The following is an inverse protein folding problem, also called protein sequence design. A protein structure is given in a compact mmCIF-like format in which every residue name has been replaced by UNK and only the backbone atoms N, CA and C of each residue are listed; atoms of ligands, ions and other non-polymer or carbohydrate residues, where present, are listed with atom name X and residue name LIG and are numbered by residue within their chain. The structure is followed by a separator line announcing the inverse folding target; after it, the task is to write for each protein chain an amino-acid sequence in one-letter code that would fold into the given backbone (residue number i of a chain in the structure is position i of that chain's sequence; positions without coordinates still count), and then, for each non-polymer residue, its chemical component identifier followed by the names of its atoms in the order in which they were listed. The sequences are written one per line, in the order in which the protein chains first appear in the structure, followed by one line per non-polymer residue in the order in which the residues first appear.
data_IF_028929416663
#
_entry.id   IF_028929416663
#
_cell.length_a   1.000
_cell.length_b   1.000
_cell.length_c   1.000
_cell.angle_alpha   90.00
_cell.angle_beta   90.00
_cell.angle_gamma   90.00
#
_symmetry.space_group_name_H-M   'P 1'
#
loop_
_entity.id
_entity.type
_entity.pdbx_description
1 polymer ?
#
# COMPACT_ATOMS: atom_id res chain seq x y z
N UNK A 1 11.53 21.46 2.02
CA UNK A 1 9.98 21.08 1.95
C UNK A 1 10.42 19.87 2.89
N UNK A 2 8.98 20.61 3.39
CA UNK A 2 9.37 20.28 5.19
C UNK A 2 8.31 19.59 5.82
N UNK A 3 7.50 18.04 5.09
CA UNK A 3 6.83 17.56 6.32
C UNK A 3 6.89 15.84 5.39
N UNK A 4 7.75 15.53 5.45
CA UNK A 4 7.70 13.90 5.36
C UNK A 4 6.35 13.07 5.92
N UNK A 5 5.02 13.18 5.50
CA UNK A 5 4.11 12.59 5.84
C UNK A 5 4.90 11.07 6.19
N UNK A 6 4.82 10.92 7.13
CA UNK A 6 5.14 9.21 8.33
C UNK A 6 4.26 8.52 7.53
N UNK A 7 3.46 8.45 6.47
CA UNK A 7 2.62 7.45 5.43
C UNK A 7 2.97 7.07 4.76
N UNK A 8 3.67 8.17 4.34
CA UNK A 8 4.50 7.92 2.54
C UNK A 8 6.02 7.41 2.96
N UNK A 9 6.18 7.52 3.92
CA UNK A 9 8.08 6.97 4.69
C UNK A 9 7.11 5.29 4.64
N UNK A 10 6.12 5.51 5.42
CA UNK A 10 6.10 3.71 5.58
C UNK A 10 5.59 2.80 4.83
N UNK A 11 4.75 3.42 3.51
CA UNK A 11 4.78 3.03 2.28
C UNK A 11 6.29 2.53 1.69
N UNK A 12 6.70 3.42 1.65
CA UNK A 12 8.23 3.53 0.64
C UNK A 12 8.76 2.24 1.34
N UNK A 13 9.41 1.95 2.60
CA UNK A 13 9.34 0.68 3.49
C UNK A 13 8.72 -0.59 3.25
N UNK A 14 7.34 -0.68 2.97
CA UNK A 14 6.49 -1.77 2.63
C UNK A 14 6.69 -2.15 0.78
N UNK A 15 6.87 -1.10 -0.06
CA UNK A 15 7.60 -1.36 -1.66
C UNK A 15 8.62 -2.26 -1.51
N UNK A 16 10.06 -1.81 -0.58
CA UNK A 16 10.83 -1.88 -0.67
C UNK A 16 11.07 -3.50 0.29
N UNK A 17 10.03 -3.92 1.49
CA UNK A 17 10.12 -5.01 1.71
C UNK A 17 9.66 -6.11 0.81
N UNK A 18 8.20 -5.61 0.15
CA UNK A 18 7.41 -6.56 -0.58
C UNK A 18 8.42 -6.76 -1.89
N UNK A 19 8.42 -5.43 -2.72
CA UNK A 19 9.92 -5.98 -3.70
C UNK A 19 10.68 -7.24 -3.33
N UNK A 20 11.69 -7.31 -2.22
CA UNK A 20 12.67 -8.43 -2.09
C UNK A 20 11.93 -10.06 -2.39
N UNK A 21 10.57 -10.05 -1.81
CA UNK A 21 10.02 -11.21 -1.83
C UNK A 21 8.96 -11.65 -3.17
N UNK A 22 9.10 -10.61 -4.27
CA UNK A 22 8.08 -10.86 -5.06
C UNK A 22 9.42 -11.33 -6.74
N UNK A 23 10.53 -11.06 -6.06
CA UNK A 23 11.32 -11.28 -6.92
C UNK A 23 11.89 -13.14 -7.00
N UNK A 24 10.91 -13.88 -5.79
CA UNK A 24 10.83 -15.55 -5.83
C UNK A 24 10.10 -15.90 -6.28
N UNK A 25 9.25 -15.27 -7.37
CA UNK A 25 7.97 -16.16 -7.47
C UNK A 25 8.17 -16.48 -9.43
N UNK A 26 7.36 -17.66 -9.05
CA UNK A 26 7.95 -18.62 -10.64
C UNK A 26 6.46 -17.79 -11.88
N UNK A 27 7.19 -17.89 -12.68
CA UNK A 27 6.75 -17.46 -14.22
C UNK A 27 5.38 -17.48 -14.21
N UNK A 28 4.89 -18.69 -13.40
CA UNK A 28 3.04 -18.87 -13.68
C UNK A 28 2.29 -18.09 -12.87
N UNK A 29 3.30 -17.56 -11.80
CA UNK A 29 2.96 -16.43 -10.78
C UNK A 29 3.05 -14.86 -11.44
N UNK A 30 3.63 -15.02 -12.38
CA UNK A 30 4.05 -13.57 -13.00
C UNK A 30 2.63 -12.47 -12.64
N UNK A 31 1.52 -12.54 -13.61
CA UNK A 31 0.65 -11.90 -13.43
C UNK A 31 0.42 -10.88 -11.79
N UNK A 32 -0.18 -12.34 -11.08
CA UNK A 32 0.03 -11.29 -9.40
C UNK A 32 1.30 -10.95 -8.93
N UNK A 33 2.17 -11.53 -8.96
CA UNK A 33 3.71 -9.88 -8.84
C UNK A 33 3.29 -9.07 -9.27
N UNK A 34 3.17 -8.91 -10.49
CA UNK A 34 3.16 -7.46 -11.19
C UNK A 34 2.43 -6.82 -10.95
N UNK A 35 0.60 -7.13 -10.71
CA UNK A 35 -0.24 -6.10 -10.23
C UNK A 35 0.06 -6.00 -8.84
N UNK A 36 0.73 -7.07 -7.87
CA UNK A 36 1.40 -6.40 -6.28
C UNK A 36 1.92 -5.27 -6.78
N UNK A 37 3.05 -5.71 -7.59
CA UNK A 37 4.17 -4.34 -7.87
C UNK A 37 3.72 -2.70 -8.06
N UNK A 38 2.47 -3.08 -9.00
CA UNK A 38 2.14 -1.70 -9.60
C UNK A 38 1.11 -1.55 -8.82
N UNK A 39 0.68 -2.23 -8.16
CA UNK A 39 -0.20 -1.77 -6.64
C UNK A 39 -0.14 -1.03 -6.03
N UNK A 40 1.48 -1.66 -5.18
CA UNK A 40 2.63 -1.40 -4.37
C UNK A 40 2.64 0.72 -4.74
N UNK A 41 3.14 0.97 -6.21
CA UNK A 41 3.94 2.04 -6.64
C UNK A 41 2.59 3.20 -6.90
N UNK A 42 1.56 2.70 -7.10
CA UNK A 42 0.12 3.50 -7.33
C UNK A 42 -0.24 3.72 -6.19
N UNK A 43 0.00 3.12 -4.79
CA UNK A 43 -0.36 3.16 -3.57
C UNK A 43 0.47 4.71 -2.84
N UNK A 44 1.80 4.17 -3.36
CA UNK A 44 3.00 5.60 -3.36
C UNK A 44 2.52 6.75 -3.80
N UNK A 45 2.52 6.37 -5.48
CA UNK A 45 2.43 7.67 -6.19
C UNK A 45 0.51 8.31 -5.74
N UNK A 46 -0.53 7.69 -5.23
CA UNK A 46 -1.70 8.41 -5.17
C UNK A 46 -1.64 9.42 -3.33
N UNK A 47 -0.96 8.50 -3.02
CA UNK A 47 -0.35 9.24 -1.11
C UNK A 47 0.28 10.25 -1.74
N UNK A 48 1.53 10.54 -2.32
CA UNK A 48 1.68 11.73 -3.17
C UNK A 48 1.09 12.89 -3.63
N UNK A 49 0.01 12.18 -4.26
CA UNK A 49 -0.82 13.41 -5.29
C UNK A 49 -2.09 13.80 -4.22
N UNK A 50 -2.47 13.19 -2.99
CA UNK A 50 -3.35 13.18 -2.22
C UNK A 50 -2.26 14.49 -1.68
N UNK A 51 -1.14 14.36 -1.06
CA UNK A 51 -0.54 15.55 -0.27
C UNK A 51 -0.37 16.86 -0.89
N UNK A 52 -0.23 16.81 -2.05
CA UNK A 52 -0.23 18.12 -2.51
C UNK A 52 -1.57 18.86 -3.42
N UNK A 53 -2.74 18.12 -3.66
CA UNK A 53 -3.78 18.23 -4.01
C UNK A 53 -4.81 19.18 -2.80
N UNK A 54 -5.71 20.09 -3.13
CA UNK A 54 -6.46 20.98 -2.45
C UNK A 54 -7.53 20.09 -1.73
N UNK A 55 -8.29 20.43 -0.49
CA UNK A 55 -8.91 19.61 0.48
C UNK A 55 -10.06 18.95 -0.24
N UNK A 56 -11.01 18.94 -1.26
CA UNK A 56 -11.57 18.15 -1.63
C UNK A 56 -11.19 17.12 -2.63
N UNK A 57 -10.37 17.35 -3.19
CA UNK A 57 -9.57 16.38 -4.09
C UNK A 57 -8.58 15.48 -3.08
N UNK A 58 -7.75 15.92 -2.67
CA UNK A 58 -7.09 15.70 -1.11
C UNK A 58 -7.89 14.52 -0.83
N UNK A 59 -8.98 14.55 -0.40
CA UNK A 59 -9.91 13.85 0.20
C UNK A 59 -10.59 12.61 -0.84
N UNK A 60 -10.67 12.97 -2.10
CA UNK A 60 -11.21 12.26 -3.05
C UNK A 60 -9.51 10.99 -3.25
N UNK A 61 -8.71 11.37 -3.51
CA UNK A 61 -7.38 10.65 -3.51
C UNK A 61 -7.17 10.10 -2.48
N UNK A 62 -7.50 10.18 -1.01
CA UNK A 62 -6.92 9.63 0.01
C UNK A 62 -7.98 8.22 0.13
N UNK A 63 -9.58 8.45 -0.12
CA UNK A 63 -10.20 7.35 -0.38
C UNK A 63 -9.77 6.26 -1.48
N UNK A 64 -9.26 6.40 -2.60
CA UNK A 64 -8.65 5.86 -3.54
C UNK A 64 -7.09 4.91 -2.79
N UNK A 65 -6.37 5.75 -2.00
CA UNK A 65 -5.35 5.08 -1.19
C UNK A 65 -5.89 4.11 -0.13
N UNK A 66 -7.10 4.35 0.20
CA UNK A 66 -7.84 3.01 0.91
C UNK A 66 -8.59 2.26 -0.13
N UNK A 67 -8.54 2.04 -1.11
CA UNK A 67 -8.78 1.26 -2.25
C UNK A 67 -7.57 0.30 -2.15
N UNK A 68 -6.17 1.48 -3.05
CA UNK A 68 -5.27 0.33 -2.76
C UNK A 68 -4.47 -0.56 -2.04
N UNK A 69 -4.65 0.07 -0.91
CA UNK A 69 -4.32 -0.83 0.80
C UNK A 69 -5.25 -2.17 0.74
N UNK A 70 -6.55 -2.08 0.14
CA UNK A 70 -7.59 -3.49 0.38
C UNK A 70 -7.15 -4.19 -0.70
N UNK A 71 -6.99 -3.71 -2.25
CA UNK A 71 -6.40 -4.51 -3.20
C UNK A 71 -5.17 -4.90 -3.03
N UNK A 72 -4.18 -4.82 -2.03
CA UNK A 72 -3.10 -5.16 -1.82
C UNK A 72 -3.02 -6.27 -0.62
N UNK A 73 -3.71 -6.11 -0.16
CA UNK A 73 -4.64 -7.04 1.26
C UNK A 73 -4.63 -8.52 0.03
N UNK A 74 -5.63 -8.63 -0.75
CA UNK A 74 -6.12 -9.19 -1.63
C UNK A 74 -5.07 -9.86 -1.87
N UNK A 75 -4.55 -9.41 -2.91
CA UNK A 75 -3.48 -10.09 -3.63
C UNK A 75 -2.24 -10.56 -2.89
N UNK A 76 -1.92 -10.35 -1.60
CA UNK A 76 -1.01 -10.88 -0.62
C UNK A 76 -1.74 -12.18 0.00
N UNK A 77 -3.18 -11.87 0.02
CA UNK A 77 -4.13 -12.87 1.00
C UNK A 77 -3.69 -14.17 -0.36
N UNK A 78 -4.00 -13.94 -1.78
CA UNK A 78 -3.80 -14.76 -2.83
C UNK A 78 -2.67 -15.67 -2.81
N UNK A 79 -1.23 -14.55 -2.81
CA UNK A 79 -0.13 -14.63 -2.67
C UNK A 79 0.24 -16.40 -1.39
N UNK A 80 -0.12 -15.83 -0.48
CA UNK A 80 -0.14 -16.72 0.59
C UNK A 80 -0.71 -18.10 0.37
N UNK A 81 -2.04 -17.53 -0.02
CA UNK A 81 -2.64 -19.02 -0.21
C UNK A 81 -2.01 -20.22 -1.20
N UNK A 82 -1.41 -19.36 -1.85
CA UNK A 82 -0.59 -20.28 -3.32
C UNK A 82 0.95 -20.47 -2.41
N UNK A 83 1.70 -20.30 -1.40
CA UNK A 83 2.33 -20.39 -0.52
C UNK A 83 3.44 -20.31 -1.24
N UNK A 84 3.25 -18.38 -1.95
CA UNK A 84 4.51 -17.40 -2.59
C UNK A 84 5.23 -16.82 -1.56
N UNK A 85 4.43 -16.53 0.07
CA UNK A 85 4.76 -15.60 0.56
C UNK A 85 4.89 -17.01 2.15
N UNK A 86 5.74 -16.83 3.08
CA UNK A 86 5.44 -17.12 4.41
C UNK A 86 4.30 -16.25 4.74
N UNK A 87 4.08 -17.18 6.43
CA UNK A 87 2.51 -16.81 7.13
C UNK A 87 3.64 -15.62 8.10
N UNK A 88 5.10 -15.62 8.16
CA UNK A 88 6.23 -14.10 8.60
C UNK A 88 5.84 -13.05 7.69
N UNK A 89 5.90 -13.43 6.46
CA UNK A 89 5.74 -11.83 5.40
C UNK A 89 4.65 -11.67 5.61
N UNK A 90 3.88 -12.56 5.53
CA UNK A 90 2.15 -12.22 5.03
C UNK A 90 1.52 -11.05 6.61
N UNK A 91 1.81 -11.63 7.83
CA UNK A 91 1.84 -11.25 9.10
C UNK A 91 2.51 -9.46 9.16
N UNK A 92 3.69 -9.63 8.91
CA UNK A 92 4.74 -8.16 8.93
C UNK A 92 3.76 -7.35 8.08
N UNK A 93 3.58 -7.92 6.76
CA UNK A 93 3.33 -6.79 5.24
C UNK A 93 1.88 -6.32 6.15
N UNK A 94 0.70 -7.24 6.45
CA UNK A 94 -0.31 -7.12 6.94
C UNK A 94 -1.00 -6.10 7.79
N UNK A 95 -0.10 -5.72 8.91
CA UNK A 95 0.22 -5.10 9.93
C UNK A 95 0.42 -3.54 9.97
N UNK A 96 1.37 -4.06 8.53
CA UNK A 96 1.76 -2.63 8.09
C UNK A 96 0.83 -2.30 7.03
N UNK A 97 0.26 -2.44 6.21
CA UNK A 97 -0.96 -1.91 5.83
C UNK A 97 -1.97 -2.16 6.66
N UNK A 98 -2.29 -2.29 7.67
CA UNK A 98 -3.05 -1.83 8.63
C UNK A 98 -2.58 -0.91 9.06
N UNK A 99 -1.72 -0.57 9.87
CA UNK A 99 -1.15 0.96 10.35
C UNK A 99 -1.28 2.25 8.99
N UNK A 100 -1.25 1.75 7.75
CA UNK A 100 -1.43 2.93 6.62
C UNK A 100 -2.90 3.03 6.52
N UNK A 101 -3.52 1.99 6.57
CA UNK A 101 -4.89 2.51 6.25
C UNK A 101 -5.40 3.16 7.75
N UNK A 102 -4.92 2.77 9.16
CA UNK A 102 -5.61 3.50 9.97
C UNK A 102 -5.36 5.02 9.80
N UNK A 103 -3.90 5.71 9.67
CA UNK A 103 -3.27 6.63 9.66
C UNK A 103 -4.18 7.09 8.30
N UNK A 104 -4.44 6.97 7.06
CA UNK A 104 -4.73 7.22 6.18
C UNK A 104 -6.37 8.21 6.32
N UNK A 105 -7.41 7.21 6.78
CA UNK A 105 -8.36 7.25 7.90
C UNK A 105 -8.55 8.54 8.72
N UNK A 106 -7.51 8.50 9.95
CA UNK A 106 -7.49 9.50 10.30
C UNK A 106 -7.19 11.13 9.49
N UNK A 107 -6.20 10.93 8.77
CA UNK A 107 -6.34 11.75 8.24
C UNK A 107 -6.68 12.33 6.76
N UNK A 108 -7.43 11.36 6.32
CA UNK A 108 -9.17 12.00 6.11
C UNK A 108 -9.94 12.42 7.14
N UNK A 109 -9.98 12.15 8.31
CA UNK A 109 -11.05 12.52 9.23
C UNK A 109 -10.05 14.28 9.80
N UNK A 110 -9.20 14.35 9.50
CA UNK A 110 -8.55 15.60 9.97
C UNK A 110 -8.27 16.67 9.15
N UNK A 111 -9.16 16.21 7.55
CA UNK A 111 -9.38 16.98 6.69
C UNK A 111 -11.10 17.85 6.97
N UNK A 112 -11.64 16.78 7.19
CA UNK A 112 -13.10 17.07 7.57
C UNK A 112 -13.59 18.15 8.59
N UNK A 113 -12.32 18.34 9.69
CA UNK A 113 -12.49 19.53 10.53
C UNK A 113 -12.21 20.34 10.43
#
# INVERSE_FOLDING_TARGET
MDDKLLIITKIKKSVQYVDKFLENYNRNEQTLRDKTKEELYDLLKDTYLANILERQERINKQKEVLVHIKMLNFYLDSAYKKQLISSKQYTNIGKHMLDVFIMTKAWIKSNQT
#
